data_IF_046540959216
#
_entry.id   IF_046540959216
#
_cell.length_a   1.000
_cell.length_b   1.000
_cell.length_c   1.000
_cell.angle_alpha   90.00
_cell.angle_beta   90.00
_cell.angle_gamma   90.00
#
_symmetry.space_group_name_H-M   'P 1'
#
loop_
_entity.id
_entity.type
_entity.pdbx_description
1 polymer ?
#
# COMPACT_ATOMS: atom_id res chain seq x y z
N UNK A 1 -25.90 -9.01 19.76
CA UNK A 1 -24.73 -9.19 20.80
C UNK A 1 -24.12 -8.93 19.17
N UNK A 2 -23.90 -7.89 18.21
CA UNK A 2 -23.16 -7.22 17.09
C UNK A 2 -21.94 -6.25 17.84
N UNK A 3 -21.07 -6.22 16.74
CA UNK A 3 -19.47 -5.51 16.56
C UNK A 3 -18.70 -5.99 17.73
N UNK A 4 -18.03 -7.05 16.55
CA UNK A 4 -16.71 -7.55 16.55
C UNK A 4 -16.10 -6.69 16.28
N UNK A 5 -15.17 -6.21 16.80
CA UNK A 5 -14.21 -4.88 16.67
C UNK A 5 -12.55 -5.42 15.17
N UNK A 6 -13.18 -5.63 14.39
CA UNK A 6 -12.26 -5.32 13.46
C UNK A 6 -11.31 -4.47 13.19
N UNK A 7 -10.63 -4.22 13.92
CA UNK A 7 -8.88 -3.48 14.02
C UNK A 7 -8.49 -4.50 13.07
N UNK A 8 -8.70 -4.30 11.86
CA UNK A 8 -7.78 -5.19 10.78
C UNK A 8 -6.02 -4.43 10.88
N UNK A 9 -5.65 -4.80 11.57
CA UNK A 9 -4.06 -4.83 11.83
C UNK A 9 -3.58 -4.53 10.78
N UNK A 10 -3.61 -4.34 9.49
CA UNK A 10 -3.35 -4.44 8.17
C UNK A 10 -2.37 -6.32 8.18
N UNK A 11 -2.81 -7.13 8.82
CA UNK A 11 -2.30 -8.24 8.96
C UNK A 11 -3.69 -9.65 7.88
N UNK A 12 -4.58 -8.62 7.89
CA UNK A 12 -5.49 -9.24 7.61
C UNK A 12 -5.84 -9.26 6.06
N UNK A 13 -5.99 -10.86 4.98
CA UNK A 13 -5.69 -11.43 3.98
C UNK A 13 -6.01 -10.46 2.83
N UNK A 14 -7.38 -9.75 3.06
CA UNK A 14 -7.89 -8.95 2.59
C UNK A 14 -7.45 -7.62 2.47
N UNK A 15 -6.20 -7.00 3.07
CA UNK A 15 -5.37 -5.96 2.95
C UNK A 15 -4.22 -6.14 1.71
N UNK A 16 -3.83 -7.24 1.55
CA UNK A 16 -3.06 -7.84 0.48
C UNK A 16 -3.39 -8.68 -0.78
N UNK A 17 -2.65 -8.52 -1.92
CA UNK A 17 -2.87 -8.98 -2.90
C UNK A 17 -1.40 -9.15 -3.60
N UNK A 18 -0.77 -10.54 -3.87
CA UNK A 18 -0.08 -11.07 -4.27
C UNK A 18 0.23 -12.08 -5.44
N UNK A 19 0.59 -11.91 -6.93
CA UNK A 19 0.64 -12.97 -7.70
C UNK A 19 2.35 -13.86 -7.32
N UNK A 20 3.08 -13.91 -6.39
CA UNK A 20 4.42 -13.78 -6.44
C UNK A 20 4.09 -14.66 -4.77
N UNK A 21 4.89 -16.13 -5.47
CA UNK A 21 4.67 -17.50 -4.49
C UNK A 21 5.79 -18.08 -3.96
N UNK A 22 6.49 -18.46 -3.06
CA UNK A 22 7.94 -19.60 -3.06
C UNK A 22 7.28 -20.38 -2.81
N UNK A 23 7.76 -21.37 -2.98
CA UNK A 23 7.91 -22.60 -2.95
C UNK A 23 9.01 -23.37 -2.37
N UNK A 24 10.24 -22.68 -2.34
CA UNK A 24 11.71 -22.69 -1.15
C UNK A 24 12.28 -21.18 -1.43
N UNK A 25 13.79 -21.59 -0.88
CA UNK A 25 14.40 -20.22 -0.55
C UNK A 25 14.87 -19.53 -1.71
N UNK A 26 14.52 -18.49 -2.39
CA UNK A 26 14.64 -17.42 -3.89
C UNK A 26 15.98 -16.79 -3.09
N UNK A 27 16.97 -17.45 -3.25
CA UNK A 27 18.20 -16.56 -3.41
C UNK A 27 18.25 -16.17 -5.03
N UNK A 28 18.68 -14.85 -4.71
CA UNK A 28 19.39 -13.62 -5.70
C UNK A 28 18.02 -13.03 -5.88
N UNK A 29 17.13 -13.22 -5.37
CA UNK A 29 16.09 -12.58 -6.01
C UNK A 29 16.31 -10.73 -5.32
N UNK A 30 15.90 -9.71 -6.36
CA UNK A 30 15.66 -8.49 -6.59
C UNK A 30 14.23 -7.80 -5.87
N UNK A 31 14.23 -6.49 -5.22
CA UNK A 31 13.23 -6.15 -5.39
C UNK A 31 13.20 -4.45 -5.37
N UNK A 32 11.96 -3.65 -5.58
CA UNK A 32 12.14 -2.41 -5.53
C UNK A 32 10.21 -1.89 -4.43
N UNK A 33 10.45 -1.36 -3.86
CA UNK A 33 9.53 -0.94 -2.64
C UNK A 33 9.02 0.50 -3.25
N UNK A 34 7.76 0.89 -3.19
CA UNK A 34 6.86 2.29 -3.50
C UNK A 34 5.81 2.32 -2.87
N UNK A 35 5.43 3.30 -2.04
CA UNK A 35 4.69 3.47 -1.09
C UNK A 35 3.93 4.78 -1.16
N UNK A 36 2.09 4.69 -1.55
CA UNK A 36 1.90 5.97 -1.22
C UNK A 36 1.22 6.15 0.06
N UNK A 37 1.39 7.36 0.56
CA UNK A 37 1.12 7.92 1.66
C UNK A 37 -0.74 8.24 1.77
N UNK A 38 -1.42 8.11 2.93
CA UNK A 38 -2.95 8.21 3.25
C UNK A 38 -3.48 9.72 2.46
N UNK A 39 -4.32 9.07 1.42
CA UNK A 39 -4.85 10.00 0.72
C UNK A 39 -6.37 10.52 1.41
N UNK A 40 -6.47 12.20 2.03
CA UNK A 40 -7.80 12.10 2.83
C UNK A 40 -9.12 12.23 1.53
N UNK A 41 -8.91 12.39 0.35
CA UNK A 41 -10.03 13.11 -0.39
C UNK A 41 -9.53 11.33 -1.31
N UNK A 42 -9.27 10.48 -1.48
CA UNK A 42 -9.12 9.28 -2.47
C UNK A 42 -10.66 9.37 -2.86
N UNK A 43 -10.29 8.88 -4.44
CA UNK A 43 -11.26 8.45 -5.19
C UNK A 43 -12.42 7.52 -5.24
N UNK A 44 -13.04 6.92 -5.71
CA UNK A 44 -14.10 5.91 -5.39
C UNK A 44 -13.77 4.88 -6.20
N UNK A 45 -12.74 5.20 -7.43
CA UNK A 45 -11.99 4.46 -8.51
C UNK A 45 -10.79 3.90 -7.89
N UNK A 46 -10.62 2.81 -7.74
CA UNK A 46 -9.67 1.64 -7.68
C UNK A 46 -8.25 2.13 -8.60
N UNK A 47 -8.40 2.44 -9.78
CA UNK A 47 -7.48 3.17 -10.93
C UNK A 47 -6.84 4.41 -11.35
N UNK A 48 -7.43 5.21 -9.92
CA UNK A 48 -7.12 6.54 -9.13
C UNK A 48 -5.82 6.31 -8.18
N UNK A 49 -5.95 5.37 -7.65
CA UNK A 49 -4.84 4.98 -6.87
C UNK A 49 -3.36 4.36 -7.46
N UNK A 50 -2.44 5.30 -7.96
CA UNK A 50 -1.01 4.83 -8.27
C UNK A 50 -0.96 3.47 -7.99
N UNK A 51 -0.72 2.96 -6.57
CA UNK A 51 -0.33 1.59 -6.05
C UNK A 51 -1.32 1.00 -7.31
N UNK A 52 -2.27 0.90 -7.22
CA UNK A 52 -3.54 -0.17 -7.54
C UNK A 52 -3.61 -0.20 -9.32
N UNK A 53 -3.26 0.80 -9.58
CA UNK A 53 -3.21 1.56 -11.18
C UNK A 53 -2.29 0.77 -11.38
N UNK A 54 -0.80 1.15 -11.47
CA UNK A 54 0.58 -0.02 -11.54
C UNK A 54 0.51 -1.06 -11.01
N UNK A 55 -0.17 -1.71 -9.99
CA UNK A 55 -0.31 -2.86 -9.79
C UNK A 55 -0.69 -3.80 -11.23
N UNK A 56 -2.15 -3.28 -11.49
CA UNK A 56 -2.90 -3.75 -12.53
C UNK A 56 -2.04 -3.85 -14.20
N UNK A 57 -0.86 -2.61 -14.34
CA UNK A 57 -0.06 -3.02 -15.03
C UNK A 57 0.82 -3.79 -15.20
N UNK A 58 1.50 -4.07 -14.03
CA UNK A 58 2.34 -5.53 -13.54
C UNK A 58 1.75 -6.49 -14.00
N UNK A 59 0.92 -6.62 -13.46
CA UNK A 59 0.26 -7.83 -13.70
C UNK A 59 -0.39 -8.38 -14.95
N UNK A 60 -0.58 -6.85 -16.14
CA UNK A 60 -1.18 -6.96 -17.66
C UNK A 60 0.61 -7.24 -17.99
N UNK A 61 1.39 -7.22 -17.47
CA UNK A 61 2.72 -7.48 -17.62
C UNK A 61 4.01 -8.34 -17.34
N UNK A 62 2.80 -9.63 -16.43
CA UNK A 62 3.47 -10.81 -16.12
C UNK A 62 4.58 -10.40 -14.72
N UNK A 63 4.60 -9.11 -14.47
CA UNK A 63 5.58 -8.53 -13.49
C UNK A 63 5.07 -9.22 -12.25
N UNK A 64 6.34 -10.02 -11.55
CA UNK A 64 5.91 -10.62 -10.00
C UNK A 64 5.97 -9.04 -8.79
N UNK A 65 4.87 -8.74 -8.27
CA UNK A 65 4.49 -7.93 -7.46
C UNK A 65 3.56 -8.58 -6.29
N UNK A 66 3.46 -7.75 -5.34
CA UNK A 66 2.50 -7.47 -3.91
C UNK A 66 2.50 -6.31 -3.83
N UNK A 67 0.51 -5.83 -3.61
CA UNK A 67 0.56 -4.76 -2.75
C UNK A 67 -0.18 -5.14 -1.39
N UNK A 68 0.21 -4.37 -0.55
CA UNK A 68 -1.03 -4.17 0.12
C UNK A 68 -1.24 -3.07 1.48
N UNK A 69 -2.05 -2.80 2.18
CA UNK A 69 -2.20 -1.72 2.78
C UNK A 69 -1.62 -1.52 4.09
N UNK A 70 -1.19 -0.27 4.17
CA UNK A 70 -0.11 0.28 5.76
C UNK A 70 -0.92 0.67 6.79
N UNK A 71 -0.76 0.66 7.63
CA UNK A 71 -1.03 1.46 8.91
C UNK A 71 -0.40 2.71 9.35
N UNK A 72 -1.30 3.90 8.70
CA UNK A 72 -0.74 5.10 9.27
C UNK A 72 -0.22 5.43 10.52
N UNK A 73 1.02 5.63 10.77
CA UNK A 73 1.73 5.79 11.84
C UNK A 73 1.79 6.95 12.40
N UNK A 74 0.69 7.77 12.26
CA UNK A 74 0.55 8.79 13.37
C UNK A 74 -0.40 8.15 14.86
N UNK A 75 0.42 7.82 14.99
CA UNK A 75 -0.07 7.63 16.55
C UNK A 75 0.95 7.09 17.25
N UNK A 76 2.11 8.12 18.20
CA UNK A 76 2.47 8.09 19.55
C UNK A 76 3.76 9.03 19.54
N UNK A 77 3.01 9.97 19.91
CA UNK A 77 3.89 11.13 20.66
C UNK A 77 2.80 13.02 20.85
N UNK A 78 1.36 12.71 21.72
CA UNK A 78 0.91 13.79 21.97
C UNK A 78 0.43 13.07 22.88
N UNK A 79 0.79 12.96 25.07
CA UNK A 79 0.45 12.91 26.02
C UNK A 79 0.20 14.32 26.08
N UNK A 80 -1.45 13.67 26.76
CA UNK A 80 -2.23 15.00 27.80
C UNK A 80 -2.87 16.42 28.03
N UNK A 81 -4.25 15.99 26.52
CA UNK A 81 -4.77 16.95 27.43
C UNK A 81 -6.58 16.26 27.41
N UNK A 82 -7.03 15.73 27.78
CA UNK A 82 -8.41 15.33 27.52
C UNK A 82 -9.57 17.01 27.81
N UNK A 83 -10.52 17.22 26.57
CA UNK A 83 -11.26 18.70 26.70
C UNK A 83 -10.71 19.25 25.47
N UNK A 84 -11.59 19.47 24.69
CA UNK A 84 -11.95 20.37 23.50
C UNK A 84 -11.05 20.13 22.19
N UNK A 85 -11.00 18.89 21.31
CA UNK A 85 -10.54 19.03 20.17
C UNK A 85 -11.60 18.27 19.02
N UNK A 86 -12.51 18.77 18.98
CA UNK A 86 -13.28 18.52 17.47
C UNK A 86 -12.75 19.20 16.18
N UNK A 87 -11.45 17.79 15.77
CA UNK A 87 -11.36 18.18 14.34
C UNK A 87 -10.27 17.28 13.52
N UNK A 88 -10.91 16.31 13.26
CA UNK A 88 -10.66 15.73 11.81
C UNK A 88 -9.54 14.77 12.18
N UNK A 89 -9.29 13.83 13.48
CA UNK A 89 -8.68 12.51 13.26
C UNK A 89 -9.50 11.69 12.60
N UNK A 90 -9.71 11.40 11.28
CA UNK A 90 -10.50 10.47 10.59
C UNK A 90 -9.91 9.33 10.81
N UNK A 91 -10.01 8.58 11.57
CA UNK A 91 -9.69 7.31 11.41
C UNK A 91 -10.71 7.23 10.41
N UNK A 92 -10.07 6.38 9.17
CA UNK A 92 -10.42 6.28 7.84
C UNK A 92 -11.13 4.54 8.32
N UNK A 93 -12.45 4.51 7.66
CA UNK A 93 -13.10 2.94 7.86
C UNK A 93 -12.39 1.98 7.55
N UNK A 94 -11.87 0.74 8.25
CA UNK A 94 -11.14 -0.59 7.95
C UNK A 94 -11.60 -0.62 6.57
N UNK A 95 -10.47 -1.12 5.92
CA UNK A 95 -10.52 -1.27 4.09
C UNK A 95 -10.61 0.21 3.76
N UNK A 96 -11.09 1.09 3.77
CA UNK A 96 -11.24 2.39 2.86
C UNK A 96 -9.62 2.74 2.01
N UNK A 97 -10.60 3.04 0.98
CA UNK A 97 -9.24 3.17 -0.45
C UNK A 97 -8.29 4.34 -0.23
N UNK A 98 -8.95 5.02 0.66
CA UNK A 98 -8.16 6.48 1.26
C UNK A 98 -6.65 5.60 1.58
N UNK A 99 -7.05 4.73 2.39
CA UNK A 99 -5.52 4.15 3.63
C UNK A 99 -4.55 4.36 2.38
N UNK A 100 -3.42 4.56 3.41
CA UNK A 100 -2.02 4.01 2.59
C UNK A 100 -1.44 2.73 2.34
N UNK A 101 -0.55 2.30 1.07
CA UNK A 101 -0.40 1.52 0.49
C UNK A 101 0.89 1.56 -0.08
N UNK A 102 1.51 0.16 -0.32
CA UNK A 102 2.82 -0.25 -0.65
C UNK A 102 2.42 -0.93 -1.73
N UNK A 103 3.60 -1.05 -2.49
CA UNK A 103 3.79 -2.15 -3.70
C UNK A 103 5.18 -2.29 -4.05
N UNK A 104 4.84 -3.35 -3.84
CA UNK A 104 7.04 -4.26 -4.03
C UNK A 104 6.66 -5.22 -5.59
N UNK A 105 7.52 -4.74 -6.15
CA UNK A 105 7.94 -5.36 -7.72
C UNK A 105 9.19 -6.39 -7.63
N UNK A 106 9.18 -7.42 -7.93
CA UNK A 106 10.31 -8.47 -7.15
C UNK A 106 10.82 -9.15 -8.99
N UNK A 107 12.12 -9.40 -9.01
CA UNK A 107 12.58 -9.80 -10.80
C UNK A 107 13.91 -10.81 -10.31
N UNK A 108 14.38 -11.51 -11.57
CA UNK A 108 15.82 -11.94 -11.23
C UNK A 108 16.79 -11.60 -11.90
N UNK A 109 17.77 -11.42 -11.95
CA UNK A 109 18.32 -11.05 -13.08
C UNK A 109 18.52 -9.35 -12.93
N UNK A 110 18.56 -8.91 -14.32
CA UNK A 110 18.45 -7.25 -14.60
C UNK A 110 17.33 -6.44 -14.00
N UNK A 111 17.12 -5.55 -13.53
CA UNK A 111 16.14 -4.39 -13.29
C UNK A 111 15.14 -4.59 -14.73
N UNK A 112 13.42 -4.82 -14.96
CA UNK A 112 12.73 -4.55 -15.83
C UNK A 112 12.47 -3.11 -15.93
N UNK A 113 12.77 -2.56 -17.10
CA UNK A 113 11.74 -0.90 -17.52
C UNK A 113 10.35 -0.91 -16.48
N UNK A 114 10.66 -0.66 -15.52
CA UNK A 114 9.56 0.04 -14.54
C UNK A 114 8.95 1.33 -14.97
N UNK A 115 8.79 1.99 -16.24
CA UNK A 115 8.95 3.28 -16.46
C UNK A 115 7.37 3.49 -17.04
N UNK A 116 7.27 2.51 -17.88
CA UNK A 116 5.55 2.45 -18.58
C UNK A 116 4.78 1.01 -17.16
N UNK A 117 5.18 0.95 -16.23
CA UNK A 117 4.19 -0.08 -15.23
C UNK A 117 4.08 0.70 -13.91
N UNK A 118 4.79 1.20 -13.49
CA UNK A 118 4.96 2.62 -12.43
C UNK A 118 3.90 3.85 -12.52
N UNK A 119 3.50 4.10 -11.43
CA UNK A 119 2.73 5.55 -11.82
C UNK A 119 4.58 6.78 -11.78
N UNK A 120 4.10 7.38 -12.83
CA UNK A 120 4.98 8.91 -12.64
C UNK A 120 5.43 9.09 -11.21
N UNK A 121 4.60 9.47 -10.73
CA UNK A 121 4.15 9.60 -8.90
C UNK A 121 5.26 9.01 -8.06
N UNK A 122 5.20 8.14 -8.37
CA UNK A 122 5.61 7.05 -7.65
C UNK A 122 7.42 6.78 -7.47
N UNK A 123 7.28 7.06 -9.08
CA UNK A 123 8.94 6.55 -9.59
C UNK A 123 9.50 7.81 -8.84
N UNK A 124 9.37 9.45 -9.25
CA UNK A 124 9.80 10.17 -8.21
C UNK A 124 10.04 10.46 -6.87
N UNK A 125 9.08 9.55 -5.92
CA UNK A 125 9.44 9.33 -4.50
C UNK A 125 10.52 8.56 -4.48
N UNK A 126 10.68 7.41 -5.28
CA UNK A 126 11.51 6.44 -5.12
C UNK A 126 12.96 6.66 -5.43
N UNK A 127 13.27 7.57 -6.00
CA UNK A 127 14.55 7.95 -6.49
C UNK A 127 15.64 9.35 -5.34
N UNK A 128 14.71 9.30 -4.22
CA UNK A 128 15.77 9.92 -2.85
C UNK A 128 16.26 8.79 -2.23
#
# INVERSE_FOLDING_TARGET
>A
MTHQNHQTNGASLEDCHTNFFALTDLCGIKWRKFVNGERVNASSDPLDDPILHSYSRCMQADILCVWRRIQSTKQDNLDLNPIFEISSSKVHPPLSLAAAKELWIFWYGEEPDLSELVDAELLKVAGK
#
